data_IF_468180095913
#
_entry.id   IF_468180095913
#
_cell.length_a   1.000
_cell.length_b   1.000
_cell.length_c   1.000
_cell.angle_alpha   90.00
_cell.angle_beta   90.00
_cell.angle_gamma   90.00
#
_symmetry.space_group_name_H-M   'P 1'
#
loop_
_entity.id
_entity.type
_entity.pdbx_description
1 polymer ?
#
# COMPACT_ATOMS: atom_id res chain seq x y z
N UNK A 1 -0.27 7.05 14.49
CA UNK A 1 0.68 6.04 14.11
C UNK A 1 0.57 5.07 12.86
N UNK A 2 -0.79 4.88 13.31
CA UNK A 2 -1.53 3.34 11.93
C UNK A 2 -0.86 4.45 10.51
N UNK A 3 -1.60 5.82 10.80
CA UNK A 3 -1.41 6.39 9.10
C UNK A 3 -0.02 6.52 8.39
N UNK A 4 0.85 6.76 9.63
CA UNK A 4 2.28 7.08 9.40
C UNK A 4 2.89 5.82 8.92
N UNK A 5 2.84 4.42 9.38
CA UNK A 5 3.48 3.48 9.25
C UNK A 5 2.48 3.07 7.95
N UNK A 6 1.52 2.89 7.59
CA UNK A 6 0.93 2.69 6.27
C UNK A 6 1.75 3.32 5.03
N UNK A 7 2.13 4.74 5.49
CA UNK A 7 2.55 5.55 4.42
C UNK A 7 3.94 5.18 4.26
N UNK A 8 4.40 4.86 5.25
CA UNK A 8 5.89 4.13 5.13
C UNK A 8 6.14 2.66 4.50
N UNK A 9 4.93 2.15 4.97
CA UNK A 9 4.91 0.50 4.31
C UNK A 9 4.77 0.55 3.10
N UNK A 10 3.74 1.67 2.16
CA UNK A 10 3.63 1.93 0.81
C UNK A 10 4.79 2.19 0.38
N UNK A 11 5.41 2.97 0.72
CA UNK A 11 6.42 3.68 -0.08
C UNK A 11 7.43 2.81 0.10
N UNK A 12 7.83 2.07 0.92
CA UNK A 12 9.05 0.94 1.07
C UNK A 12 8.80 0.13 -0.32
N UNK A 13 6.90 -0.36 0.22
CA UNK A 13 6.75 -1.81 -1.34
C UNK A 13 6.97 -1.48 -2.61
N UNK A 14 6.72 -0.24 -2.67
CA UNK A 14 6.58 0.58 -4.20
C UNK A 14 7.93 0.80 -4.28
N UNK A 15 8.84 1.04 -3.70
CA UNK A 15 10.06 1.87 -4.23
C UNK A 15 10.60 0.04 -4.50
N UNK A 16 10.58 -0.52 -3.35
CA UNK A 16 11.25 -2.65 -3.65
C UNK A 16 10.69 -2.69 -5.26
N UNK A 17 9.59 -2.61 -5.54
CA UNK A 17 9.04 -2.95 -6.85
C UNK A 17 9.86 -2.43 -8.43
N UNK A 18 9.87 -1.02 -7.69
CA UNK A 18 10.24 -0.08 -8.95
C UNK A 18 11.61 -0.40 -8.65
N UNK A 19 12.61 0.01 -8.00
CA UNK A 19 13.91 -0.49 -7.80
C UNK A 19 14.28 -1.93 -8.57
N UNK A 20 13.58 -3.25 -8.03
CA UNK A 20 13.76 -4.37 -8.75
C UNK A 20 13.56 -4.54 -10.27
N UNK A 21 12.58 -3.84 -10.42
CA UNK A 21 12.20 -3.45 -12.19
C UNK A 21 13.58 -2.87 -13.04
N UNK A 22 13.95 -2.01 -11.96
CA UNK A 22 15.27 -0.91 -12.45
C UNK A 22 16.49 -2.07 -12.80
N UNK A 23 16.62 -2.62 -11.56
CA UNK A 23 17.57 -3.36 -11.34
C UNK A 23 17.51 -5.07 -12.18
N UNK A 24 16.44 -5.05 -12.72
CA UNK A 24 16.58 -6.18 -13.74
C UNK A 24 16.22 -5.90 -14.92
N UNK A 25 16.57 -4.92 -15.44
CA UNK A 25 16.51 -3.66 -16.96
C UNK A 25 15.61 -4.02 -17.51
N UNK A 26 14.27 -3.71 -16.33
CA UNK A 26 13.08 -3.51 -16.94
C UNK A 26 12.85 -2.14 -17.68
N UNK A 27 11.25 -2.58 -18.91
CA UNK A 27 11.45 -1.38 -20.05
C UNK A 27 10.39 -0.13 -19.64
N UNK A 28 10.33 0.87 -19.85
CA UNK A 28 9.71 2.01 -19.74
C UNK A 28 8.58 1.58 -19.19
N UNK A 29 7.53 2.12 -17.56
CA UNK A 29 6.56 1.93 -17.05
C UNK A 29 5.89 3.49 -17.42
N UNK A 30 4.53 2.70 -18.10
CA UNK A 30 3.44 3.92 -18.17
C UNK A 30 3.53 4.08 -17.01
N UNK A 31 2.58 5.55 -17.01
CA UNK A 31 1.88 5.98 -15.66
C UNK A 31 0.74 4.71 -15.27
N UNK A 32 -0.27 4.81 -16.06
CA UNK A 32 -1.19 3.71 -15.79
C UNK A 32 -0.90 2.78 -14.86
N UNK A 33 0.32 2.12 -15.47
CA UNK A 33 0.67 0.85 -14.31
C UNK A 33 1.41 1.18 -13.00
N UNK A 34 1.66 2.38 -12.96
CA UNK A 34 2.39 2.77 -11.40
C UNK A 34 0.82 3.52 -10.81
N UNK A 35 0.17 3.84 -11.04
CA UNK A 35 -1.42 4.25 -10.78
C UNK A 35 -1.44 3.10 -10.31
N UNK A 36 -2.18 1.61 -11.06
CA UNK A 36 -2.59 0.42 -10.61
C UNK A 36 -2.05 -0.33 -9.78
N UNK A 37 -0.67 -0.35 -9.93
CA UNK A 37 0.23 -0.89 -8.52
C UNK A 37 0.06 -0.66 -6.97
N UNK A 38 -0.05 1.04 -7.26
CA UNK A 38 -0.59 1.75 -6.09
C UNK A 38 -1.52 1.49 -5.47
N UNK A 39 -2.40 1.63 -6.41
CA UNK A 39 -3.87 1.16 -5.38
C UNK A 39 -3.96 -0.11 -5.13
N UNK A 40 -3.09 -1.39 -5.97
CA UNK A 40 -2.96 -2.60 -5.30
C UNK A 40 -2.28 -2.45 -4.41
N UNK A 41 -1.35 -1.45 -3.79
CA UNK A 41 -0.40 -1.95 -2.76
C UNK A 41 -1.53 -1.26 -1.55
N UNK A 42 -1.90 -0.05 -1.87
CA UNK A 42 -3.01 0.49 -0.45
C UNK A 42 -3.93 -0.83 -0.35
N UNK A 43 -4.99 -1.44 -1.38
CA UNK A 43 -5.70 -2.28 -1.13
C UNK A 43 -5.23 -3.28 0.13
N UNK A 44 -4.25 -3.96 -0.62
CA UNK A 44 -3.52 -4.73 0.14
C UNK A 44 -3.36 -4.51 1.58
N UNK A 45 -2.76 -3.17 1.82
CA UNK A 45 -1.86 -2.49 2.70
C UNK A 45 -3.65 -2.37 3.72
N UNK A 46 -4.52 -2.06 3.10
CA UNK A 46 -5.81 -1.66 3.88
C UNK A 46 -6.74 -3.03 4.58
N UNK A 47 -6.58 -4.28 3.78
CA UNK A 47 -6.94 -5.36 4.11
C UNK A 47 -6.57 -5.85 4.85
N UNK A 48 -4.82 -5.54 4.89
CA UNK A 48 -3.90 -6.84 5.52
C UNK A 48 -3.01 -5.88 6.69
N UNK A 49 -3.84 -5.26 7.68
CA UNK A 49 -3.68 -4.27 8.36
C UNK A 49 -3.59 -4.88 9.86
N UNK A 50 -3.19 -5.86 10.75
CA UNK A 50 -3.02 -6.34 11.91
C UNK A 50 -2.20 -4.91 12.32
N UNK A 51 -2.17 -4.88 14.29
CA UNK A 51 -1.27 -4.09 14.86
C UNK A 51 0.15 -4.23 14.61
N UNK A 52 0.90 -4.48 13.99
CA UNK A 52 2.16 -5.06 13.36
C UNK A 52 2.17 -5.61 12.02
N UNK A 53 2.90 -5.08 10.96
CA UNK A 53 3.05 -5.46 9.67
C UNK A 53 4.49 -6.89 10.02
N UNK A 54 4.16 -7.52 10.64
CA UNK A 54 5.26 -8.43 10.64
C UNK A 54 5.33 -10.01 9.83
N UNK A 55 6.16 -10.71 10.11
CA UNK A 55 5.96 -12.26 10.33
C UNK A 55 5.54 -12.51 8.70
N UNK A 56 4.44 -13.86 8.20
CA UNK A 56 3.97 -14.16 7.51
C UNK A 56 3.16 -13.51 6.38
N UNK A 57 2.04 -12.60 7.27
CA UNK A 57 1.40 -11.70 6.41
C UNK A 57 2.02 -10.38 5.50
N UNK A 58 3.31 -10.03 6.37
CA UNK A 58 3.91 -9.20 5.07
C UNK A 58 4.60 -9.72 4.35
N UNK A 59 4.83 -10.89 4.13
CA UNK A 59 5.89 -12.49 3.57
C UNK A 59 4.94 -12.09 2.14
N UNK A 60 3.39 -12.64 2.56
CA UNK A 60 2.40 -12.38 1.51
C UNK A 60 2.59 -11.43 0.67
N UNK A 61 2.49 -10.14 1.25
CA UNK A 61 2.13 -8.68 1.19
C UNK A 61 3.28 -8.54 0.09
N UNK A 62 4.48 -8.90 0.91
CA UNK A 62 5.49 -8.77 -0.54
C UNK A 62 5.28 -9.30 -1.79
N UNK A 63 5.23 -10.56 -1.51
CA UNK A 63 5.20 -11.67 -2.64
C UNK A 63 4.08 -11.54 -3.75
N UNK A 64 3.05 -11.18 -2.90
CA UNK A 64 1.97 -10.06 -3.94
C UNK A 64 2.41 -9.12 -4.60
N UNK A 65 2.76 -7.95 -4.10
CA UNK A 65 3.12 -7.03 -4.80
C UNK A 65 4.17 -7.04 -5.59
N UNK A 66 5.26 -8.04 -5.54
CA UNK A 66 6.06 -7.64 -6.52
C UNK A 66 6.25 -8.93 -7.19
N UNK A 67 5.28 -10.14 -7.93
CA UNK A 67 4.74 -10.59 -8.51
C UNK A 67 3.75 -9.95 -9.28
N UNK A 68 2.63 -9.70 -8.96
CA UNK A 68 1.17 -8.46 -9.30
C UNK A 68 2.68 -7.29 -10.09
N UNK A 69 3.23 -6.70 -9.27
CA UNK A 69 3.76 -5.90 -9.89
C UNK A 69 4.70 -5.95 -11.06
N UNK A 70 5.13 -7.00 -10.75
CA UNK A 70 6.13 -7.29 -12.50
C UNK A 70 5.40 -7.65 -13.03
N UNK A 71 3.70 -8.29 -13.46
CA UNK A 71 3.35 -8.30 -14.44
C UNK A 71 2.34 -6.76 -15.11
N UNK A 72 2.23 -6.01 -14.00
CA UNK A 72 1.63 -4.83 -14.21
C UNK A 72 2.54 -3.57 -14.68
N UNK A 73 3.78 -3.74 -14.53
CA UNK A 73 4.41 -2.99 -15.34
C UNK A 73 5.05 -3.73 -15.93
N UNK A 74 4.45 -4.21 -17.25
CA UNK A 74 4.94 -4.65 -18.24
C UNK A 74 5.61 -6.21 -18.46
N UNK A 75 5.48 -6.44 -17.10
CA UNK A 75 6.61 -7.94 -17.33
C UNK A 75 6.52 -9.00 -18.29
N UNK A 76 6.58 -8.85 -19.14
CA UNK A 76 6.23 -10.20 -20.55
C UNK A 76 7.41 -10.94 -20.65
N UNK A 77 8.36 -10.72 -20.42
CA UNK A 77 9.57 -11.84 -20.51
C UNK A 77 10.41 -12.17 -19.16
N UNK A 78 10.28 -13.43 -18.69
CA UNK A 78 11.07 -13.83 -17.47
C UNK A 78 12.24 -14.22 -17.73
N UNK A 79 12.77 -12.63 -17.65
CA UNK A 79 14.78 -12.84 -17.71
C UNK A 79 14.70 -13.55 -16.20
N UNK A 80 16.29 -13.93 -16.44
CA UNK A 80 16.64 -14.49 -14.91
C UNK A 80 16.96 -13.69 -13.82
N UNK A 81 17.53 -12.45 -14.57
CA UNK A 81 17.80 -11.30 -14.29
C UNK A 81 16.98 -10.43 -13.27
N UNK A 82 15.56 -10.30 -13.94
CA UNK A 82 14.64 -9.94 -13.53
C UNK A 82 13.59 -10.71 -12.38
N UNK A 83 13.47 -11.71 -12.75
CA UNK A 83 13.06 -12.37 -11.35
C UNK A 83 13.79 -12.19 -10.32
N UNK A 84 15.45 -12.55 -10.27
CA UNK A 84 16.21 -12.59 -9.38
C UNK A 84 16.26 -11.28 -8.73
N UNK A 85 16.03 -10.05 -9.42
CA UNK A 85 15.97 -8.87 -8.88
C UNK A 85 15.04 -8.55 -7.81
N UNK A 86 13.82 -8.90 -8.56
CA UNK A 86 12.20 -9.23 -7.71
C UNK A 86 12.41 -9.77 -6.85
N UNK A 87 13.25 -11.32 -6.49
CA UNK A 87 13.29 -11.57 -5.32
C UNK A 87 14.13 -11.27 -4.47
N UNK A 88 15.18 -10.68 -4.78
CA UNK A 88 16.34 -9.99 -4.00
C UNK A 88 15.51 -8.14 -3.44
N UNK A 89 14.90 -7.32 -4.55
CA UNK A 89 13.97 -6.64 -4.16
C UNK A 89 12.66 -6.74 -2.94
N UNK A 90 12.30 -7.82 -3.50
CA UNK A 90 11.27 -8.22 -2.73
C UNK A 90 11.83 -8.62 -1.17
N UNK A 91 12.89 -9.65 -0.87
CA UNK A 91 13.73 -9.58 0.24
C UNK A 91 14.26 -8.19 1.33
N UNK A 92 14.44 -7.41 0.50
CA UNK A 92 15.13 -5.75 0.77
C UNK A 92 14.11 -5.63 1.43
N UNK A 93 12.56 -5.13 0.58
CA UNK A 93 11.72 -4.58 0.78
C UNK A 93 11.12 -5.04 1.97
N UNK A 94 11.25 -6.51 2.21
CA UNK A 94 10.39 -7.19 3.23
C UNK A 94 11.06 -6.69 4.76
N UNK A 95 12.42 -6.54 4.41
CA UNK A 95 13.20 -5.98 5.60
C UNK A 95 13.43 -4.66 6.22
N UNK A 96 12.99 -3.64 4.73
CA UNK A 96 12.39 -2.25 5.11
C UNK A 96 11.35 -2.23 5.94
N UNK A 97 10.42 -3.04 5.54
CA UNK A 97 8.86 -2.94 6.02
C UNK A 97 8.57 -3.75 7.12
N UNK A 98 9.33 -4.62 7.73
CA UNK A 98 9.34 -4.83 8.96
C UNK A 98 9.90 -4.23 9.82
N UNK A 99 10.90 -2.86 9.88
CA UNK A 99 11.17 -1.89 10.52
C UNK A 99 10.60 -0.67 10.54
N UNK A 100 9.75 -0.89 10.01
CA UNK A 100 8.47 0.38 9.85
C UNK A 100 8.66 1.64 11.39
N UNK A 101 8.20 0.22 12.41
CA UNK A 101 8.52 1.11 13.88
C UNK A 101 9.85 2.00 14.41
N UNK A 102 10.29 1.16 13.43
CA UNK A 102 11.58 1.82 14.39
C UNK A 102 12.26 3.10 13.40
N UNK A 103 11.43 2.89 11.83
CA UNK A 103 12.04 4.35 10.83
C UNK A 103 11.28 5.31 11.60
N UNK A 104 9.90 4.87 11.87
CA UNK A 104 8.51 6.13 12.30
C UNK A 104 8.86 6.93 13.35
N UNK A 105 9.67 5.78 14.40
CA UNK A 105 10.24 6.49 15.62
C UNK A 105 11.82 7.54 15.72
N UNK A 106 12.50 7.00 14.69
CA UNK A 106 13.64 7.82 14.13
C UNK A 106 12.91 8.85 13.71
N UNK A 107 12.07 8.96 12.88
CA UNK A 107 11.61 10.04 11.73
C UNK A 107 10.89 10.83 12.50
N UNK A 108 10.28 10.44 13.45
CA UNK A 108 9.62 11.35 14.46
C UNK A 108 10.29 12.38 15.31
N UNK A 109 11.89 11.79 16.30
CA UNK A 109 12.59 11.97 17.10
C UNK A 109 13.81 12.97 15.95
N UNK A 110 13.89 13.11 14.79
CA UNK A 110 14.85 13.57 13.67
C UNK A 110 13.96 15.11 13.62
N UNK A 111 12.57 14.62 13.16
CA UNK A 111 11.61 16.02 13.49
C UNK A 111 11.52 16.51 14.32
N UNK A 112 11.61 16.17 15.76
CA UNK A 112 11.35 17.01 16.67
C UNK A 112 12.71 18.02 17.27
N UNK A 113 13.47 17.33 16.77
CA UNK A 113 15.43 17.72 16.49
C UNK A 113 15.27 19.09 15.79
N UNK A 114 14.80 19.01 14.20
CA UNK A 114 14.43 19.84 13.09
C UNK A 114 13.52 21.06 13.63
N UNK A 115 12.80 20.52 14.41
CA UNK A 115 11.74 21.44 14.38
C UNK A 115 11.92 22.38 15.87
N UNK A 116 12.79 22.04 16.59
CA UNK A 116 13.27 22.49 18.07
C UNK A 116 13.58 23.81 17.80
N UNK A 117 14.15 24.74 16.65
CA UNK A 117 14.69 25.76 17.20
C UNK A 117 13.28 26.89 16.40
N UNK A 118 12.30 26.37 15.68
CA UNK A 118 10.70 26.48 15.42
C UNK A 118 9.84 26.61 16.89
N UNK A 119 10.03 27.49 17.90
CA UNK A 119 8.93 27.54 18.54
C UNK A 119 8.20 28.23 18.46
N UNK A 120 7.40 27.82 17.66
CA UNK A 120 5.85 28.83 17.22
C UNK A 120 5.10 28.44 18.36
N UNK A 121 4.34 29.53 19.23
CA UNK A 121 3.87 29.55 20.40
C UNK A 121 2.53 28.91 19.86
N UNK A 122 1.90 28.09 20.57
CA UNK A 122 0.56 27.31 20.47
C UNK A 122 -0.59 28.13 19.77
N UNK A 123 -1.10 27.84 18.53
CA UNK A 123 -1.82 27.99 18.38
C UNK A 123 -2.69 27.07 18.52
N UNK A 124 -3.56 27.20 19.10
CA UNK A 124 -5.01 26.31 19.32
C UNK A 124 -5.88 26.68 18.70
N UNK A 125 -6.05 26.00 17.27
CA UNK A 125 -7.18 25.74 16.51
C UNK A 125 -7.92 24.88 17.30
N UNK A 126 -9.39 24.75 17.02
CA UNK A 126 -10.56 24.46 17.82
C UNK A 126 -10.56 23.72 16.38
N UNK A 127 -10.28 21.94 16.01
CA UNK A 127 -10.62 21.38 15.10
C UNK A 127 -11.53 20.65 15.61
N UNK A 128 -12.76 21.28 15.50
CA UNK A 128 -13.67 20.31 15.43
C UNK A 128 -14.21 19.25 14.34
N UNK A 129 -13.47 18.41 14.64
CA UNK A 129 -13.66 17.16 14.04
C UNK A 129 -14.74 16.05 13.87
N UNK A 130 -15.48 15.96 12.94
CA UNK A 130 -17.10 15.61 12.84
C UNK A 130 -16.32 14.29 12.91
N UNK A 131 -16.64 13.67 13.87
CA UNK A 131 -16.65 12.20 15.20
C UNK A 131 -17.84 11.61 14.21
N UNK A 132 -17.39 11.14 12.60
CA UNK A 132 -18.17 10.06 11.98
C UNK A 132 -17.97 8.80 13.00
N UNK A 133 -19.20 7.89 13.21
CA UNK A 133 -18.94 7.18 13.78
C UNK A 133 -18.85 5.55 13.09
N UNK A 134 -18.03 4.83 13.86
CA UNK A 134 -17.93 3.42 13.08
C UNK A 134 -18.37 2.85 12.53
N UNK A 135 -19.62 2.84 12.95
CA UNK A 135 -20.81 2.30 13.00
C UNK A 135 -21.71 2.89 11.38
N UNK A 136 -21.36 4.20 11.45
CA UNK A 136 -21.51 4.74 9.65
C UNK A 136 -20.64 4.07 8.87
N UNK A 137 -19.29 4.28 9.16
CA UNK A 137 -18.62 3.76 7.94
C UNK A 137 -18.62 1.90 7.70
N UNK A 138 -19.00 1.28 8.91
CA UNK A 138 -20.13 -0.10 8.60
C UNK A 138 -20.66 -0.17 7.83
N UNK A 139 -22.20 0.81 7.95
CA UNK A 139 -23.31 0.42 6.92
C UNK A 139 -22.63 0.93 5.69
N UNK A 140 -21.95 1.85 5.22
CA UNK A 140 -21.43 2.39 4.25
C UNK A 140 -21.26 1.23 3.24
N UNK A 141 -20.01 0.47 3.62
CA UNK A 141 -19.48 -0.44 3.01
C UNK A 141 -20.76 -1.65 2.78
N UNK A 142 -21.48 -1.80 3.96
CA UNK A 142 -22.46 -3.04 3.48
C UNK A 142 -23.39 -2.29 2.24
N UNK A 143 -23.36 -1.31 2.50
CA UNK A 143 -24.13 -0.89 0.77
C UNK A 143 -23.67 -1.04 -0.25
N UNK A 144 -22.19 -0.10 -0.34
CA UNK A 144 -21.54 -0.55 -1.51
C UNK A 144 -21.28 -1.84 -1.84
N UNK A 145 -20.92 -3.09 -0.73
CA UNK A 145 -21.07 -4.36 -1.00
C UNK A 145 -22.06 -5.08 -2.12
N UNK A 146 -23.91 -4.38 -1.51
CA UNK A 146 -25.03 -4.80 -1.67
C UNK A 146 -24.99 -4.48 -3.42
N UNK A 147 -24.41 -3.41 -3.41
CA UNK A 147 -24.94 -2.64 -4.55
C UNK A 147 -23.82 -3.07 -5.84
N UNK A 148 -22.47 -3.35 -5.17
CA UNK A 148 -21.53 -4.09 -6.01
C UNK A 148 -22.44 -5.94 -6.36
N UNK A 149 -22.61 -6.21 -5.99
CA UNK A 149 -23.38 -7.53 -6.03
C UNK A 149 -24.33 -7.35 -6.54
N UNK A 150 -25.51 -6.53 -7.02
CA UNK A 150 -26.35 -6.41 -7.91
C UNK A 150 -26.20 -5.82 -9.25
N UNK A 151 -25.04 -5.20 -9.28
CA UNK A 151 -24.29 -5.08 -10.63
C UNK A 151 -23.62 -5.84 -11.37
N UNK A 152 -22.95 -6.56 -10.21
CA UNK A 152 -22.45 -7.71 -11.14
C UNK A 152 -23.10 -9.41 -11.20
N UNK A 153 -24.46 -9.30 -11.49
CA UNK A 153 -25.25 -10.16 -11.17
C UNK A 153 -25.99 -10.00 -12.94
N UNK A 154 -25.38 -11.34 -13.33
CA UNK A 154 -26.62 -10.92 -14.85
C UNK A 154 -28.14 -11.02 -14.69
N UNK A 155 -28.62 -10.61 -15.48
CA UNK A 155 -30.13 -10.27 -15.15
C UNK A 155 -30.87 -11.42 -15.49
N UNK A 156 -31.98 -11.85 -14.65
CA UNK A 156 -32.51 -12.88 -14.60
C UNK A 156 -32.93 -13.76 -15.94
N UNK A 157 -32.52 -14.90 -16.26
CA UNK A 157 -32.79 -15.49 -17.22
C UNK A 157 -33.78 -16.21 -17.74
N UNK A 158 -35.00 -15.64 -17.17
CA UNK A 158 -36.61 -15.07 -17.77
C UNK A 158 -36.93 -13.85 -18.38
N UNK A 159 -36.18 -13.11 -18.85
CA UNK A 159 -36.46 -12.23 -19.16
C UNK A 159 -35.38 -12.46 -20.65
N UNK A 160 -34.81 -13.00 -20.83
CA UNK A 160 -34.39 -13.63 -22.39
C UNK A 160 -34.93 -14.22 -23.13
N UNK A 161 -36.19 -14.79 -23.07
CA UNK A 161 -37.05 -15.78 -23.78
C UNK A 161 -38.21 -14.58 -24.26
#
# INVERSE_FOLDING_TARGET
MRLARTAIAYVGLLASVLISHLVGRGSFIAAPAIVALSLLIITALSISMPQELEGPHLALLVLITQTLGHFILGGGSTDSSMTISHLVGGFTGYQTVRRVDQIVCKLESLVQYALLPLSISSLAFPINLPTVSISTYITRIKEFLLAAHYLLRAPPSYLVN
#
